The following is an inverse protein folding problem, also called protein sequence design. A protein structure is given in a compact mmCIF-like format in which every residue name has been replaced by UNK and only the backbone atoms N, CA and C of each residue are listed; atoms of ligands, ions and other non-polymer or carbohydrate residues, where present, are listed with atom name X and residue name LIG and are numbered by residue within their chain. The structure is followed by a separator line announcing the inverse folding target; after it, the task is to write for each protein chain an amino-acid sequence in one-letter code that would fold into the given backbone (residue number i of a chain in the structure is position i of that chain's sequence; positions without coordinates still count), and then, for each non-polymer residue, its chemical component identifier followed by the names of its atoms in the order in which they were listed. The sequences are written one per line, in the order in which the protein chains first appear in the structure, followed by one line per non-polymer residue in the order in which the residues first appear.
data_IF_461668042950
#
_entry.id   IF_461668042950
#
_cell.length_a   1.000
_cell.length_b   1.000
_cell.length_c   1.000
_cell.angle_alpha   90.00
_cell.angle_beta   90.00
_cell.angle_gamma   90.00
#
_symmetry.space_group_name_H-M   'P 1'
#
loop_
_entity.id
_entity.type
_entity.pdbx_description
1 polymer ?
#
# COMPACT_ATOMS: atom_id res chain seq x y z
N UNK A 1 -18.72 -8.93 5.29
CA UNK A 1 -17.69 -9.02 4.52
C UNK A 1 -17.34 -7.50 3.97
N UNK A 2 -18.12 -6.95 3.40
CA UNK A 2 -18.37 -5.32 2.95
C UNK A 2 -17.37 -4.99 4.37
N UNK A 3 -17.96 -4.82 5.33
CA UNK A 3 -17.45 -4.23 6.66
C UNK A 3 -15.89 -4.62 7.28
N UNK A 4 -15.76 -6.07 7.11
CA UNK A 4 -14.54 -6.51 7.56
C UNK A 4 -13.61 -6.22 6.93
N UNK A 5 -13.70 -5.83 5.31
CA UNK A 5 -12.33 -5.35 4.66
C UNK A 5 -12.26 -3.70 5.03
N UNK A 6 -13.07 -2.98 5.42
CA UNK A 6 -13.55 -2.16 6.42
C UNK A 6 -12.60 -1.75 7.22
N UNK A 7 -12.65 -2.95 8.18
CA UNK A 7 -12.12 -2.60 9.69
C UNK A 7 -10.45 -2.61 9.40
N UNK A 8 -9.61 -2.64 8.31
CA UNK A 8 -8.41 -3.07 8.08
C UNK A 8 -7.89 -1.56 8.57
N UNK A 9 -6.59 -1.25 9.27
CA UNK A 9 -5.97 0.25 9.61
C UNK A 9 -5.58 0.62 8.22
N UNK A 10 -4.59 -0.09 7.56
CA UNK A 10 -3.86 0.10 6.67
C UNK A 10 -4.43 0.58 5.79
N UNK A 11 -5.61 -0.20 5.33
CA UNK A 11 -6.32 -0.11 4.19
C UNK A 11 -7.40 1.55 4.20
N UNK A 12 -7.30 1.97 5.62
CA UNK A 12 -8.72 3.31 5.88
C UNK A 12 -7.26 4.29 5.86
N UNK A 13 -6.42 4.11 6.19
CA UNK A 13 -5.08 5.11 6.81
C UNK A 13 -4.32 5.54 5.18
N UNK A 14 -4.32 4.64 4.47
CA UNK A 14 -3.72 5.11 2.83
C UNK A 14 -4.92 5.20 2.05
N UNK A 15 -6.21 5.43 2.93
CA UNK A 15 -7.53 5.51 1.43
C UNK A 15 -7.65 6.94 1.64
N UNK A 16 -6.84 8.11 1.84
CA UNK A 16 -6.63 9.27 2.00
C UNK A 16 -5.41 9.64 1.58
N UNK A 17 -4.27 8.73 0.92
CA UNK A 17 -3.10 9.13 0.94
C UNK A 17 -3.07 9.25 -0.95
N UNK A 18 -2.15 9.44 -1.14
CA UNK A 18 -1.73 9.78 -2.20
C UNK A 18 -1.01 8.59 -3.28
N UNK A 19 -0.40 7.40 -2.27
CA UNK A 19 -0.25 6.14 -2.74
C UNK A 19 -1.28 5.42 -4.11
N UNK A 20 -1.16 4.95 -4.66
CA UNK A 20 -1.87 4.15 -5.47
C UNK A 20 -2.19 2.80 -5.44
N UNK A 21 -1.75 2.26 -4.36
CA UNK A 21 -2.34 0.69 -3.65
C UNK A 21 -3.72 0.83 -3.16
N UNK A 22 -4.30 1.65 -2.72
CA UNK A 22 -5.82 1.34 -2.34
C UNK A 22 -6.44 1.65 -3.81
N UNK A 23 -6.45 3.09 -4.12
CA UNK A 23 -6.62 2.88 -5.41
C UNK A 23 -6.69 1.67 -6.73
N UNK A 24 -5.42 0.73 -6.11
CA UNK A 24 -5.22 -0.33 -7.07
C UNK A 24 -6.42 -1.49 -6.44
N UNK A 25 -6.44 -1.60 -5.09
CA UNK A 25 -7.51 -2.71 -4.57
C UNK A 25 -8.57 -2.47 -5.13
N UNK A 26 -8.93 -1.46 -4.54
CA UNK A 26 -10.64 -0.94 -5.59
C UNK A 26 -11.08 -0.89 -6.54
N UNK A 27 -9.90 -0.98 -7.47
CA UNK A 27 -10.36 -1.31 -8.99
C UNK A 27 -10.12 -2.58 -9.08
N UNK A 28 -9.55 -3.62 -8.51
CA UNK A 28 -9.72 -5.50 -8.19
C UNK A 28 -11.13 -5.68 -7.30
N UNK A 29 -11.46 -4.87 -6.53
CA UNK A 29 -12.77 -5.45 -6.00
C UNK A 29 -13.77 -4.97 -7.25
N UNK A 30 -13.74 -3.62 -7.63
CA UNK A 30 -14.91 -3.54 -8.60
C UNK A 30 -14.96 -4.30 -9.66
N UNK A 31 -13.87 -4.70 -10.07
CA UNK A 31 -13.60 -5.93 -11.45
C UNK A 31 -14.29 -6.94 -10.94
N UNK A 32 -14.08 -7.35 -9.70
CA UNK A 32 -14.70 -8.94 -8.96
C UNK A 32 -15.91 -8.44 -9.39
N UNK A 33 -16.52 -7.33 -8.64
CA UNK A 33 -18.29 -7.08 -8.77
C UNK A 33 -18.53 -7.34 -10.07
N UNK A 34 -17.90 -6.31 -11.69
CA UNK A 34 -18.67 -6.67 -12.86
C UNK A 34 -18.62 -8.22 -12.88
N UNK A 35 -17.28 -8.91 -13.08
CA UNK A 35 -17.14 -10.44 -13.18
C UNK A 35 -17.87 -11.04 -12.41
N UNK A 36 -18.88 -10.17 -11.47
CA UNK A 36 -19.75 -10.93 -10.70
C UNK A 36 -21.47 -11.04 -11.86
N UNK A 37 -21.35 -9.60 -11.90
CA UNK A 37 -22.43 -9.21 -12.86
C UNK A 37 -22.15 -9.92 -14.68
N UNK A 38 -21.46 -10.07 -14.36
CA UNK A 38 -20.74 -11.20 -16.00
C UNK A 38 -21.88 -12.63 -16.07
N UNK A 39 -20.87 -13.18 -15.05
CA UNK A 39 -21.65 -14.59 -14.91
C UNK A 39 -23.22 -14.80 -14.43
N UNK A 40 -23.75 -13.48 -13.80
CA UNK A 40 -25.88 -13.43 -13.40
C UNK A 40 -26.08 -13.44 -14.77
N UNK A 41 -25.70 -12.47 -15.61
CA UNK A 41 -25.84 -11.61 -17.01
C UNK A 41 -26.03 -12.15 -17.74
N UNK A 42 -24.77 -13.05 -18.00
CA UNK A 42 -24.37 -13.57 -19.51
C UNK A 42 -23.86 -12.24 -20.46
N UNK A 43 -24.24 -10.86 -20.16
CA UNK A 43 -23.45 -9.87 -20.89
C UNK A 43 -21.95 -9.69 -20.83
N UNK A 44 -21.75 -9.61 -22.07
CA UNK A 44 -20.33 -9.69 -22.35
C UNK A 44 -19.37 -8.08 -22.29
N UNK A 45 -20.38 -7.15 -21.67
CA UNK A 45 -19.86 -5.66 -21.77
C UNK A 45 -19.48 -5.27 -20.12
N UNK A 46 -20.41 -6.77 -19.25
CA UNK A 46 -19.36 -6.69 -17.66
C UNK A 46 -18.12 -7.23 -18.01
N UNK A 47 -17.51 -8.26 -18.87
CA UNK A 47 -16.45 -9.36 -18.79
C UNK A 47 -15.33 -8.03 -19.24
N UNK A 48 -15.95 -7.18 -20.04
CA UNK A 48 -15.04 -6.18 -20.50
C UNK A 48 -14.70 -5.53 -19.72
N UNK A 49 -15.40 -4.87 -18.90
CA UNK A 49 -15.69 -3.87 -18.15
C UNK A 49 -14.88 -4.22 -16.72
N UNK A 50 -15.06 -5.47 -16.60
CA UNK A 50 -14.39 -5.99 -15.22
C UNK A 50 -12.78 -6.12 -15.61
N UNK A 51 -12.04 -6.10 -17.02
CA UNK A 51 -10.39 -6.57 -17.45
C UNK A 51 -9.92 -4.73 -17.82
N UNK A 52 -11.00 -3.91 -18.11
CA UNK A 52 -10.67 -2.31 -17.89
C UNK A 52 -10.13 -2.41 -17.19
N UNK A 53 -11.05 -2.56 -15.68
CA UNK A 53 -10.79 -2.23 -13.92
C UNK A 53 -9.61 -3.15 -13.89
N UNK A 54 -9.16 -4.65 -14.16
CA UNK A 54 -7.95 -4.63 -13.69
C UNK A 54 -6.68 -4.27 -14.63
N UNK A 55 -6.83 -4.02 -15.82
CA UNK A 55 -6.19 -3.17 -16.59
C UNK A 55 -5.35 -1.94 -15.38
N UNK A 56 -6.18 -0.82 -15.02
CA UNK A 56 -6.16 0.54 -14.40
C UNK A 56 -5.65 -0.16 -12.76
N UNK A 57 -5.81 -1.01 -12.09
CA UNK A 57 -5.46 -1.64 -11.42
C UNK A 57 -3.81 -2.23 -11.41
N UNK A 58 -3.47 -2.64 -12.55
CA UNK A 58 -2.28 -3.22 -12.79
C UNK A 58 -0.94 -1.88 -13.18
N UNK A 59 -1.93 -1.02 -14.39
CA UNK A 59 -1.31 -0.17 -14.25
C UNK A 59 -0.89 0.68 -13.15
N UNK A 60 -1.58 1.16 -12.13
CA UNK A 60 -1.58 1.81 -10.74
C UNK A 60 -0.41 0.85 -10.16
N UNK A 61 -0.90 -0.68 -9.62
CA UNK A 61 0.43 -1.36 -9.01
C UNK A 61 0.00 -2.75 -9.60
N UNK A 62 0.93 -3.63 -10.00
CA UNK A 62 0.75 -4.56 -10.86
C UNK A 62 0.63 -5.55 -9.76
N UNK A 63 1.14 -5.34 -8.46
CA UNK A 63 0.93 -6.23 -7.50
C UNK A 63 -0.36 -6.43 -7.24
N UNK A 64 -1.11 -5.92 -7.32
CA UNK A 64 -2.64 -6.21 -6.97
C UNK A 64 -3.84 -7.10 -7.77
N UNK A 65 -2.80 -7.18 -8.62
CA UNK A 65 -3.15 -8.31 -9.50
C UNK A 65 -3.10 -9.46 -9.70
N UNK A 66 -3.47 -10.23 -7.91
CA UNK A 66 -3.40 -11.79 -7.39
C UNK A 66 -4.74 -12.30 -8.22
N UNK A 67 -5.90 -11.61 -8.20
CA UNK A 67 -6.77 -11.48 -8.35
C UNK A 67 -7.40 -11.76 -9.91
N UNK A 68 -6.47 -11.14 -11.08
CA UNK A 68 -6.64 -11.13 -12.15
C UNK A 68 -5.77 -13.05 -13.05
N UNK A 69 -4.18 -13.11 -11.92
CA UNK A 69 -4.03 -14.35 -12.49
C UNK A 69 -4.90 -15.63 -11.84
N UNK A 70 -5.07 -15.45 -10.75
CA UNK A 70 -6.22 -16.47 -10.44
C UNK A 70 -7.67 -16.29 -11.53
N UNK A 71 -8.05 -15.17 -12.07
CA UNK A 71 -8.95 -15.38 -13.20
C UNK A 71 -8.46 -16.21 -14.33
N UNK A 72 -6.89 -15.84 -14.59
CA UNK A 72 -6.61 -16.27 -15.88
C UNK A 72 -6.28 -17.83 -15.93
N UNK A 73 -6.12 -18.49 -14.61
CA UNK A 73 -6.18 -19.85 -14.18
C UNK A 73 -7.22 -20.25 -14.32
N UNK A 74 -8.24 -19.69 -13.44
CA UNK A 74 -10.09 -20.24 -13.41
C UNK A 74 -10.21 -20.47 -15.43
N UNK A 75 -9.63 -19.77 -16.25
CA UNK A 75 -10.47 -19.93 -17.46
C UNK A 75 -9.49 -20.95 -18.29
N UNK A 76 -7.90 -20.82 -17.80
CA UNK A 76 -7.41 -22.42 -18.18
C UNK A 76 -7.44 -23.39 -17.82
N UNK A 77 -8.12 -23.59 -16.57
CA UNK A 77 -8.74 -24.83 -15.87
C UNK A 77 -9.63 -25.16 -16.76
N UNK A 78 -10.59 -23.76 -17.32
CA UNK A 78 -12.01 -24.14 -17.95
C UNK A 78 -11.80 -24.84 -19.58
N UNK A 79 -10.62 -24.25 -20.46
CA UNK A 79 -10.34 -25.04 -21.24
C UNK A 79 -9.67 -26.17 -21.23
N UNK A 80 -9.08 -26.90 -19.84
CA UNK A 80 -8.91 -28.05 -19.77
C UNK A 80 -10.41 -28.74 -19.52
N UNK A 81 -11.69 -28.14 -19.70
CA UNK A 81 -12.44 -29.18 -19.61
C UNK A 81 -13.20 -29.16 -18.00
N UNK A 82 -12.68 -28.89 -16.87
CA UNK A 82 -13.15 -28.15 -15.67
C UNK A 82 -14.47 -27.64 -15.74
N UNK A 83 -15.65 -27.53 -14.49
CA UNK A 83 -16.47 -26.68 -14.80
C UNK A 83 -16.26 -26.00 -13.10
N UNK A 84 -15.96 -24.41 -13.45
CA UNK A 84 -15.43 -23.54 -12.22
C UNK A 84 -16.88 -23.96 -11.22
N UNK A 85 -18.00 -23.69 -11.85
CA UNK A 85 -19.12 -23.21 -11.23
C UNK A 85 -19.47 -24.23 -11.16
N UNK A 86 -19.39 -25.34 -10.62
CA UNK A 86 -19.76 -26.87 -10.50
C UNK A 86 -20.26 -27.65 -11.88
N UNK A 87 -21.74 -27.29 -11.93
CA UNK A 87 -22.10 -27.57 -13.63
C UNK A 87 -21.71 -27.06 -14.48
N UNK A 88 -21.68 -25.97 -14.61
CA UNK A 88 -21.05 -24.96 -15.43
C UNK A 88 -19.66 -24.00 -15.65
N UNK A 89 -19.83 -23.43 -16.66
CA UNK A 89 -18.35 -23.14 -17.05
C UNK A 89 -18.33 -21.80 -16.43
N UNK A 90 -17.41 -20.60 -16.12
CA UNK A 90 -17.78 -19.61 -15.43
C UNK A 90 -17.79 -18.81 -17.42
N UNK A 91 -16.73 -19.06 -18.04
CA UNK A 91 -15.97 -19.38 -19.44
C UNK A 91 -16.70 -19.53 -20.67
N UNK A 92 -18.08 -19.12 -21.35
CA UNK A 92 -19.00 -19.85 -22.13
C UNK A 92 -18.53 -19.53 -23.29
N UNK A 93 -17.40 -18.61 -23.75
CA UNK A 93 -17.18 -17.85 -25.18
C UNK A 93 -15.77 -17.60 -25.43
N UNK A 94 -15.32 -18.90 -25.44
CA UNK A 94 -13.49 -18.84 -25.13
C UNK A 94 -12.44 -18.08 -25.79
N UNK A 95 -12.76 -18.13 -27.13
CA UNK A 95 -11.86 -17.36 -28.04
C UNK A 95 -12.12 -16.14 -27.65
N UNK A 96 -13.32 -15.83 -27.05
CA UNK A 96 -13.52 -13.93 -27.45
C UNK A 96 -13.33 -13.69 -25.70
N UNK A 97 -13.34 -14.43 -24.99
CA UNK A 97 -13.13 -13.90 -23.34
C UNK A 97 -11.68 -14.22 -23.57
N UNK A 98 -10.79 -15.18 -23.93
CA UNK A 98 -9.38 -14.65 -24.16
C UNK A 98 -8.52 -13.95 -24.30
N UNK A 99 -9.46 -13.15 -25.59
CA UNK A 99 -8.87 -12.10 -26.37
C UNK A 99 -8.88 -10.54 -25.32
N UNK A 100 -9.96 -10.33 -24.49
CA UNK A 100 -10.32 -9.62 -23.55
C UNK A 100 -9.05 -9.58 -22.47
N UNK A 101 -9.39 -11.26 -21.66
CA UNK A 101 -8.17 -11.43 -20.67
C UNK A 101 -6.90 -11.19 -21.57
N UNK A 102 -6.34 -11.10 -22.65
CA UNK A 102 -5.30 -11.04 -22.98
C UNK A 102 -5.02 -9.46 -23.21
N UNK A 103 -5.84 -8.64 -22.95
CA UNK A 103 -5.73 -7.15 -23.43
C UNK A 103 -4.87 -6.50 -21.87
N UNK A 104 -5.14 -7.08 -20.64
CA UNK A 104 -4.84 -6.70 -19.91
C UNK A 104 -3.18 -6.65 -20.04
N UNK A 105 -2.61 -7.81 -20.18
CA UNK A 105 -0.63 -8.12 -19.61
C UNK A 105 -0.60 -7.54 -21.04
N UNK A 106 -1.10 -6.97 -22.29
CA UNK A 106 -0.78 -6.51 -23.19
C UNK A 106 -0.71 -4.95 -22.61
N UNK A 107 -1.56 -4.21 -22.26
CA UNK A 107 -1.82 -2.99 -21.97
C UNK A 107 -0.48 -2.60 -20.69
N UNK A 108 -0.76 -3.38 -19.58
CA UNK A 108 0.53 -3.47 -18.38
C UNK A 108 1.59 -3.59 -19.21
N UNK A 109 1.79 -4.33 -20.11
CA UNK A 109 3.41 -4.38 -20.54
C UNK A 109 3.97 -3.38 -21.18
N UNK A 110 2.72 -2.63 -22.39
CA UNK A 110 2.92 -1.46 -23.15
C UNK A 110 3.73 -0.37 -22.29
N UNK A 111 2.79 -0.30 -20.96
CA UNK A 111 3.29 0.81 -19.99
C UNK A 111 4.67 0.48 -19.36
N UNK A 112 4.92 -0.67 -18.85
CA UNK A 112 6.49 -0.46 -18.18
C UNK A 112 7.53 -0.80 -19.30
N UNK A 113 7.45 -1.08 -20.33
CA UNK A 113 8.65 -1.11 -21.58
C UNK A 113 8.66 0.57 -21.88
N UNK A 114 7.36 1.07 -21.54
CA UNK A 114 7.28 2.71 -22.33
C UNK A 114 8.42 3.43 -21.14
N UNK A 115 8.08 3.09 -19.85
CA UNK A 115 8.47 3.43 -18.47
C UNK A 115 10.05 2.67 -18.76
N UNK A 116 10.75 1.85 -18.92
CA UNK A 116 11.89 1.37 -18.81
C UNK A 116 12.80 2.32 -20.21
N UNK A 117 12.43 2.36 -21.20
CA UNK A 117 12.69 3.22 -22.07
C UNK A 117 12.93 4.31 -21.88
N UNK A 118 11.79 5.60 -21.32
CA UNK A 118 11.92 6.65 -20.64
C UNK A 118 12.91 6.91 -19.78
N UNK A 119 13.24 5.68 -19.02
CA UNK A 119 13.94 6.01 -17.45
C UNK A 119 15.60 5.97 -18.08
N UNK A 120 15.90 4.68 -19.18
CA UNK A 120 17.33 4.28 -19.61
C UNK A 120 17.51 6.09 -20.55
N UNK A 121 16.86 6.67 -21.12
CA UNK A 121 17.04 7.97 -21.98
C UNK A 121 17.33 8.77 -20.89
N UNK A 122 16.29 9.12 -19.91
CA UNK A 122 16.79 9.86 -18.81
C UNK A 122 18.32 9.94 -17.74
N UNK A 123 18.83 8.96 -17.94
CA UNK A 123 20.01 7.99 -16.78
C UNK A 123 18.90 8.90 -15.82
N UNK A 124 18.32 8.30 -15.35
CA UNK A 124 17.57 8.13 -13.87
C UNK A 124 16.64 7.58 -13.78
N UNK A 125 16.40 6.74 -12.24
CA UNK A 125 15.24 5.99 -12.10
C UNK A 125 14.90 6.06 -10.81
N UNK A 126 13.64 6.65 -10.85
CA UNK A 126 12.67 7.00 -9.43
C UNK A 126 12.09 5.70 -8.46
N UNK A 127 11.50 4.95 -9.27
CA UNK A 127 10.83 3.88 -8.87
C UNK A 127 11.32 2.66 -9.18
N UNK A 128 11.58 2.16 -8.05
CA UNK A 128 11.77 0.41 -8.04
C UNK A 128 10.66 -0.62 -8.83
N UNK A 129 10.59 -0.09 -10.02
CA UNK A 129 9.83 -1.47 -10.89
C UNK A 129 10.73 -2.57 -11.07
N UNK A 130 11.14 -3.44 -9.77
CA UNK A 130 11.70 -4.62 -9.53
C UNK A 130 11.09 -5.56 -8.44
N UNK A 131 10.95 -6.66 -8.69
CA UNK A 131 10.64 -7.49 -7.48
C UNK A 131 11.75 -7.59 -6.30
N UNK A 132 11.82 -7.65 -4.88
CA UNK A 132 12.73 -7.48 -4.34
C UNK A 132 12.37 -9.22 -3.29
N UNK A 133 12.98 -10.01 -3.96
CA UNK A 133 12.82 -11.23 -3.45
C UNK A 133 13.48 -11.00 -2.06
N UNK A 134 13.03 -12.33 -1.74
CA UNK A 134 13.89 -12.52 0.09
C UNK A 134 15.02 -13.44 0.10
N UNK A 135 15.45 -14.17 -0.92
CA UNK A 135 17.14 -14.33 -1.26
C UNK A 135 17.75 -13.99 -1.68
N UNK A 136 17.04 -12.74 -2.13
CA UNK A 136 18.39 -11.50 -2.69
C UNK A 136 18.58 -10.64 -0.98
N UNK A 137 17.83 -10.51 -0.15
CA UNK A 137 18.10 -9.86 1.14
C UNK A 137 19.13 -10.37 1.80
N UNK A 138 19.82 -9.13 2.93
CA UNK A 138 20.95 -9.33 3.77
C UNK A 138 20.62 -9.87 5.12
N UNK A 139 21.45 -10.57 5.67
CA UNK A 139 20.82 -11.08 7.27
C UNK A 139 20.38 -10.33 7.87
N UNK A 140 20.76 -8.58 7.83
CA UNK A 140 20.29 -7.59 8.71
C UNK A 140 18.98 -7.19 8.38
N UNK A 141 18.59 -7.69 6.90
CA UNK A 141 17.18 -6.70 6.21
C UNK A 141 16.17 -8.06 6.56
N UNK A 142 17.07 -8.89 6.97
CA UNK A 142 15.76 -9.97 7.29
C UNK A 142 15.48 -9.75 9.06
N UNK A 143 16.64 -9.83 9.69
CA UNK A 143 16.25 -9.20 10.78
C UNK A 143 15.40 -8.43 11.59
N UNK A 144 15.90 -7.17 10.56
CA UNK A 144 14.82 -5.93 10.63
C UNK A 144 13.47 -6.30 10.37
N UNK A 145 13.46 -6.69 8.86
CA UNK A 145 11.48 -7.09 8.76
C UNK A 145 11.05 -7.76 9.67
N UNK A 146 11.95 -9.02 10.83
CA UNK A 146 10.88 -9.32 11.54
C UNK A 146 11.08 -8.53 12.97
N UNK A 147 11.67 -7.52 13.59
CA UNK A 147 11.74 -6.68 14.20
C UNK A 147 10.71 -5.30 13.72
N UNK A 148 10.64 -5.08 12.53
CA UNK A 148 9.84 -4.00 12.09
C UNK A 148 8.27 -4.85 12.14
N UNK A 149 7.98 -6.01 11.58
CA UNK A 149 7.01 -6.83 11.58
C UNK A 149 6.67 -7.14 12.83
N UNK A 150 6.92 -6.91 13.66
CA UNK A 150 6.45 -7.47 15.56
C UNK A 150 6.09 -5.80 16.03
N UNK A 151 6.62 -4.94 15.69
CA UNK A 151 6.53 -3.91 16.57
C UNK A 151 5.55 -2.99 15.65
N UNK A 152 5.50 -3.04 14.53
CA UNK A 152 4.40 -2.15 13.29
C UNK A 152 3.42 -2.79 12.48
N UNK A 153 3.90 -3.42 11.42
CA UNK A 153 2.83 -4.32 10.86
C UNK A 153 1.96 -4.97 10.92
N UNK A 154 2.12 -5.65 11.81
CA UNK A 154 1.28 -6.70 12.98
C UNK A 154 -0.18 -6.09 13.30
N UNK A 155 -0.32 -4.88 13.84
CA UNK A 155 -1.12 -4.01 14.71
C UNK A 155 -1.78 -3.07 13.30
N UNK A 156 -1.03 -3.23 12.32
CA UNK A 156 -1.21 -2.02 11.22
C UNK A 156 -2.54 -3.02 10.04
N UNK A 157 -2.36 -3.99 10.32
CA UNK A 157 -3.26 -4.53 8.63
C UNK A 157 -4.01 -4.72 9.43
N UNK A 158 -4.53 -5.61 10.47
CA UNK A 158 -5.71 -6.45 11.27
C UNK A 158 -5.73 -5.92 12.58
N UNK A 159 -6.83 -6.35 13.62
CA UNK A 159 -6.74 -7.00 14.93
C UNK A 159 -6.57 -8.62 14.45
N UNK A 160 -5.71 -9.04 15.20
CA UNK A 160 -5.42 -10.51 15.89
C UNK A 160 -7.17 -11.36 15.54
N UNK A 161 -7.61 -11.29 16.18
CA UNK A 161 -8.77 -11.44 15.76
C UNK A 161 -9.28 -12.00 14.55
N UNK A 162 -9.44 -11.04 13.65
CA UNK A 162 -9.82 -11.61 12.11
C UNK A 162 -8.43 -12.15 11.54
N UNK A 163 -7.28 -12.21 11.65
CA UNK A 163 -6.37 -12.36 11.73
C UNK A 163 -6.65 -14.40 12.10
N UNK A 164 -6.73 -14.12 12.88
CA UNK A 164 -7.16 -15.99 13.40
C UNK A 164 -8.37 -16.14 12.75
N UNK A 165 -9.36 -15.67 12.89
CA UNK A 165 -10.67 -16.03 11.78
C UNK A 165 -10.30 -16.36 10.74
N UNK A 166 -9.14 -15.84 9.79
CA UNK A 166 -8.87 -15.69 8.28
C UNK A 166 -8.39 -16.86 8.82
N UNK A 167 -7.27 -17.20 9.61
CA UNK A 167 -6.49 -19.10 9.56
C UNK A 167 -7.89 -19.90 9.47
N UNK A 168 -8.37 -19.83 10.67
CA UNK A 168 -9.79 -20.67 11.22
C UNK A 168 -10.91 -20.90 10.23
N UNK A 169 -11.18 -19.96 9.48
CA UNK A 169 -11.66 -19.87 7.93
C UNK A 169 -11.11 -20.98 6.80
N UNK A 170 -9.64 -20.64 6.19
CA UNK A 170 -8.82 -21.39 5.77
C UNK A 170 -9.08 -23.09 6.29
N UNK A 171 -8.55 -23.41 7.16
CA UNK A 171 -8.50 -24.39 7.67
C UNK A 171 -9.80 -24.97 7.60
N UNK A 172 -10.74 -24.74 7.83
CA UNK A 172 -12.67 -24.92 7.59
C UNK A 172 -12.81 -25.54 6.06
N UNK A 173 -12.04 -24.33 5.17
CA UNK A 173 -12.17 -24.83 3.75
C UNK A 173 -11.13 -25.91 3.31
N UNK A 174 -9.89 -26.12 4.01
CA UNK A 174 -9.16 -27.00 3.78
C UNK A 174 -10.00 -28.38 4.37
N UNK A 175 -10.63 -28.80 5.37
CA UNK A 175 -11.24 -29.95 6.19
C UNK A 175 -12.64 -30.29 5.18
N UNK A 176 -13.21 -29.14 4.38
CA UNK A 176 -13.95 -29.02 3.47
C UNK A 176 -13.94 -29.26 1.90
N UNK A 177 -12.49 -29.36 1.57
CA UNK A 177 -12.30 -29.05 0.55
C UNK A 177 -12.88 -29.98 -1.11
N UNK A 178 -12.99 -31.15 -0.51
CA UNK A 178 -14.34 -31.48 -1.42
C UNK A 178 -15.39 -31.83 -1.36
N UNK A 179 -16.02 -30.33 -0.64
CA UNK A 179 -17.48 -30.29 -0.38
C UNK A 179 -17.24 -29.00 -1.37
N UNK A 180 -16.54 -28.51 -1.81
CA UNK A 180 -16.55 -26.64 -2.41
C UNK A 180 -16.50 -27.17 -3.81
N UNK A 181 -17.18 -26.13 -4.53
CA UNK A 181 -17.04 -25.72 -6.38
C UNK A 181 -15.74 -25.80 -6.55
N UNK A 182 -15.24 -26.17 -7.69
CA UNK A 182 -13.94 -25.63 -8.02
C UNK A 182 -13.53 -24.28 -8.15
N UNK A 183 -14.05 -23.51 -8.81
CA UNK A 183 -13.76 -22.12 -8.04
C UNK A 183 -13.87 -21.58 -6.96
N UNK A 184 -14.56 -22.32 -5.98
CA UNK A 184 -14.24 -22.11 -4.55
C UNK A 184 -12.96 -22.74 -3.73
N UNK A 185 -12.49 -24.07 -4.86
CA UNK A 185 -11.37 -24.58 -4.37
C UNK A 185 -10.28 -23.88 -4.45
N UNK A 186 -10.26 -23.49 -6.08
CA UNK A 186 -9.22 -22.78 -6.51
C UNK A 186 -8.83 -21.21 -5.85
N UNK A 187 -9.90 -20.71 -5.66
CA UNK A 187 -9.73 -19.81 -4.70
C UNK A 187 -9.79 -19.89 -3.02
N UNK A 188 -9.27 -21.14 -2.72
CA UNK A 188 -8.93 -21.19 -1.60
C UNK A 188 -7.43 -21.47 -1.49
N UNK A 189 -6.84 -21.86 -2.89
CA UNK A 189 -5.42 -22.28 -3.09
C UNK A 189 -4.17 -21.28 -3.63
N UNK A 190 -5.33 -21.13 -5.07
CA UNK A 190 -4.26 -20.28 -5.81
C UNK A 190 -4.48 -19.06 -5.24
N UNK A 191 -5.20 -18.60 -4.73
CA UNK A 191 -4.93 -17.19 -4.36
C UNK A 191 -4.28 -16.71 -2.90
N UNK A 192 -4.56 -17.63 -1.90
CA UNK A 192 -3.32 -18.14 -0.80
C UNK A 192 -2.09 -18.05 -1.28
N UNK A 193 -2.06 -18.68 -2.09
CA UNK A 193 0.04 -18.98 -2.86
C UNK A 193 0.26 -17.96 -3.51
N UNK A 194 -0.54 -17.37 -4.42
CA UNK A 194 -0.49 -15.87 -4.76
C UNK A 194 -0.01 -15.26 -3.98
N UNK A 195 -0.66 -15.13 -2.47
CA UNK A 195 -0.53 -13.96 -1.80
C UNK A 195 0.82 -14.56 -1.17
N UNK A 196 1.31 -15.94 -1.22
CA UNK A 196 2.82 -16.15 -0.24
C UNK A 196 3.75 -15.61 -1.11
N UNK A 197 3.43 -15.98 -2.33
CA UNK A 197 4.47 -15.79 -3.62
C UNK A 197 4.94 -14.60 -3.49
N UNK A 198 3.71 -13.55 -3.85
CA UNK A 198 4.22 -12.10 -3.50
C UNK A 198 4.73 -11.48 -2.16
N UNK A 199 4.12 -12.08 -1.00
CA UNK A 199 4.49 -11.85 0.15
C UNK A 199 6.69 -11.65 0.14
N UNK A 200 6.65 -12.83 -0.25
CA UNK A 200 8.39 -13.63 -0.61
C UNK A 200 9.08 -12.74 -1.58
N UNK A 201 8.43 -12.30 -2.19
CA UNK A 201 8.89 -11.54 -3.39
C UNK A 201 9.06 -10.24 -3.13
N UNK A 202 8.70 -9.24 -2.10
CA UNK A 202 8.91 -8.32 -1.85
C UNK A 202 9.27 -7.97 -0.35
N UNK A 203 9.31 -9.12 0.59
CA UNK A 203 9.21 -9.41 1.95
C UNK A 203 10.55 -8.51 2.42
N UNK A 204 11.78 -7.79 1.41
CA UNK A 204 13.19 -6.74 2.05
C UNK A 204 11.79 -5.74 1.77
N UNK A 205 10.83 -5.43 1.37
CA UNK A 205 10.28 -3.59 1.14
C UNK A 205 9.50 -3.70 1.66
N UNK A 206 9.01 -4.79 2.16
CA UNK A 206 7.44 -4.60 3.50
C UNK A 206 8.43 -4.74 4.92
N UNK A 207 9.47 -4.32 5.31
CA UNK A 207 9.88 -4.14 6.55
C UNK A 207 10.39 -2.36 6.46
N UNK A 208 10.04 -1.59 5.28
CA UNK A 208 9.88 -0.65 5.27
C UNK A 208 9.06 -0.17 5.16
N UNK A 209 7.54 -0.64 4.17
CA UNK A 209 6.42 0.26 3.57
C UNK A 209 5.17 -0.97 3.86
N UNK A 210 4.50 -0.64 4.70
CA UNK A 210 3.31 -1.51 5.41
C UNK A 210 2.63 -1.25 4.39
N UNK A 211 2.10 -0.44 3.60
CA UNK A 211 1.54 -0.28 2.60
C UNK A 211 1.40 -1.63 1.36
N UNK A 212 2.46 -2.01 1.63
CA UNK A 212 2.55 -2.95 0.47
C UNK A 212 1.51 -4.59 0.78
N UNK A 213 1.41 -4.36 2.24
CA UNK A 213 0.50 -5.83 2.60
C UNK A 213 -1.33 -5.28 2.01
N UNK A 214 -1.44 -3.94 1.43
CA UNK A 214 -2.73 -3.95 0.80
C UNK A 214 -3.80 -4.75 -0.61
N UNK A 215 -2.08 -5.40 -1.11
CA UNK A 215 -2.30 -6.21 -1.88
C UNK A 215 -2.78 -7.24 -1.50
N UNK A 216 -2.43 -7.77 -0.32
CA UNK A 216 -2.63 -9.25 0.20
C UNK A 216 -4.34 -9.31 1.14
N UNK A 217 -4.73 -8.00 1.21
CA UNK A 217 -6.62 -7.77 1.33
C UNK A 217 -6.99 -8.62 0.68
N UNK A 218 -6.95 -8.96 -0.36
CA UNK A 218 -7.45 -10.12 -1.54
C UNK A 218 -7.79 -11.22 -0.76
N UNK A 219 -7.03 -11.56 0.19
CA UNK A 219 -6.88 -13.12 0.93
C UNK A 219 -8.13 -13.08 1.71
N UNK A 220 -9.11 -11.93 1.81
CA UNK A 220 -10.04 -11.42 3.34
C UNK A 220 -11.57 -12.53 2.24
N UNK A 221 -11.89 -11.23 0.95
CA UNK A 221 -12.68 -12.29 0.01
C UNK A 221 -12.18 -13.67 -0.37
N UNK A 222 -11.10 -13.94 -0.17
CA UNK A 222 -10.73 -15.18 -1.59
C UNK A 222 -11.22 -16.41 -0.20
N UNK A 223 -10.96 -16.01 1.25
CA UNK A 223 -10.81 -17.16 2.31
C UNK A 223 -12.54 -17.05 2.62
N UNK A 224 -12.80 -15.90 2.95
CA UNK A 224 -14.55 -15.80 3.31
C UNK A 224 -15.18 -16.22 2.85
N UNK A 225 -15.65 -16.13 1.11
CA UNK A 225 -16.56 -16.38 0.06
C UNK A 225 -16.92 -18.31 0.29
N UNK A 226 -15.67 -18.57 0.06
CA UNK A 226 -16.09 -20.43 0.10
C UNK A 226 -16.90 -21.03 1.02
N UNK A 227 -16.53 -20.31 2.43
CA UNK A 227 -16.79 -20.67 3.95
C UNK A 227 -18.24 -20.27 3.75
N UNK A 228 -18.54 -19.30 3.59
CA UNK A 228 -20.18 -18.49 3.69
C UNK A 228 -20.79 -19.03 2.76
N UNK A 229 -20.35 -19.61 1.57
CA UNK A 229 -21.23 -20.35 0.54
C UNK A 229 -21.41 -21.44 0.90
N UNK A 230 -20.71 -22.79 1.36
CA UNK A 230 -20.71 -23.44 2.08
C UNK A 230 -21.81 -23.75 3.06
N UNK A 231 -21.36 -22.84 4.20
CA UNK A 231 -22.21 -22.67 5.33
C UNK A 231 -24.08 -21.95 4.87
N UNK A 232 -23.80 -21.60 3.67
CA UNK A 232 -24.97 -20.71 3.76
C UNK A 232 -25.54 -21.97 2.87
N UNK A 233 -25.43 -23.28 2.22
CA UNK A 233 -25.77 -24.18 1.31
C UNK A 233 -26.28 -25.46 2.19
N UNK A 234 -25.41 -25.43 3.24
CA UNK A 234 -25.03 -27.05 4.23
C UNK A 234 -26.07 -26.57 5.47
N UNK A 235 -25.94 -24.85 5.77
CA UNK A 235 -25.64 -24.93 7.63
C UNK A 235 -27.00 -23.33 7.86
N UNK A 236 -27.57 -23.20 6.47
CA UNK A 236 -28.11 -22.07 6.80
C UNK A 236 -29.04 -21.67 8.08
N UNK A 237 -29.59 -22.53 8.58
CA UNK A 237 -30.14 -22.01 9.39
C UNK A 237 -29.28 -21.59 10.77
N UNK A 238 -28.42 -21.99 10.71
CA UNK A 238 -26.95 -21.47 11.87
C UNK A 238 -26.96 -20.13 11.60
N UNK A 239 -27.07 -19.73 10.66
CA UNK A 239 -26.28 -18.11 10.76
C UNK A 239 -27.27 -17.09 10.48
N UNK A 240 -28.74 -17.91 10.22
CA UNK A 240 -29.99 -17.03 10.62
C UNK A 240 -30.19 -17.26 12.02
N UNK A 241 -29.50 -17.88 13.45
CA UNK A 241 -29.91 -17.70 14.42
C UNK A 241 -29.37 -16.11 15.21
N UNK A 242 -30.09 -15.66 15.73
CA UNK A 242 -29.86 -14.45 17.16
C UNK A 242 -28.99 -14.30 16.82
N UNK A 243 -28.40 -15.05 17.74
CA UNK A 243 -26.65 -15.18 18.64
C UNK A 243 -25.61 -15.24 17.76
N UNK A 244 -25.62 -16.07 16.92
CA UNK A 244 -24.59 -15.92 15.63
C UNK A 244 -24.35 -14.32 15.14
N UNK A 245 -25.38 -13.64 15.00
CA UNK A 245 -25.96 -12.45 14.27
C UNK A 245 -25.21 -11.63 15.53
N UNK A 246 -25.29 -11.19 16.43
CA UNK A 246 -25.32 -10.46 17.50
C UNK A 246 -23.62 -11.05 17.62
N UNK A 247 -23.11 -12.20 17.91
CA UNK A 247 -21.55 -11.91 17.90
C UNK A 247 -21.01 -11.77 16.86
N UNK A 248 -21.20 -11.71 15.29
CA UNK A 248 -20.69 -11.29 14.30
C UNK A 248 -21.15 -9.53 14.40
N UNK A 249 -21.85 -9.02 14.56
CA UNK A 249 -22.00 -7.59 15.08
C UNK A 249 -20.97 -6.97 15.80
N UNK A 250 -21.26 -7.63 16.97
CA UNK A 250 -20.07 -7.69 17.98
C UNK A 250 -18.68 -7.88 17.92
N UNK A 251 -18.13 -8.76 16.95
CA UNK A 251 -16.75 -9.19 16.36
C UNK A 251 -16.57 -7.65 15.77
N UNK A 252 -17.57 -7.33 14.68
CA UNK A 252 -17.29 -6.33 13.46
C UNK A 252 -17.35 -4.99 14.40
N UNK A 253 -18.12 -4.69 15.25
CA UNK A 253 -17.91 -3.20 15.91
C UNK A 253 -16.37 -3.22 16.90
N UNK A 254 -16.01 -4.26 17.63
CA UNK A 254 -15.04 -4.39 17.83
C UNK A 254 -13.80 -3.98 17.10
N UNK A 255 -13.73 -4.79 15.77
CA UNK A 255 -12.59 -4.55 15.08
C UNK A 255 -12.98 -3.16 14.62
N UNK A 256 -14.02 -2.41 14.22
CA UNK A 256 -13.88 -1.04 13.79
C UNK A 256 -13.40 -0.07 14.87
N UNK A 257 -13.94 -0.15 16.10
CA UNK A 257 -13.06 0.52 16.93
C UNK A 257 -11.81 0.41 17.43
N UNK A 258 -10.97 -0.78 17.05
CA UNK A 258 -9.59 -1.07 17.02
C UNK A 258 -9.15 -0.19 15.63
N UNK A 259 -9.97 -0.45 14.45
CA UNK A 259 -9.02 0.21 12.86
C UNK A 259 -9.55 1.81 13.38
N UNK A 260 -10.35 1.98 14.31
CA UNK A 260 -10.10 3.51 14.59
C UNK A 260 -9.11 4.12 15.38
N UNK A 261 -9.15 3.19 16.55
CA UNK A 261 -8.26 3.37 17.83
C UNK A 261 -6.50 3.25 16.59
N UNK A 262 -6.37 2.84 16.19
CA UNK A 262 -4.87 2.58 15.33
C UNK A 262 -4.94 3.67 14.37
N UNK A 263 -5.60 4.25 13.32
CA UNK A 263 -5.59 5.07 12.51
C UNK A 263 -5.63 6.92 13.20
N UNK A 264 -6.68 6.25 14.16
CA UNK A 264 -6.15 8.11 15.41
C UNK A 264 -4.61 8.23 15.47
N UNK A 265 -4.09 6.88 16.19
CA UNK A 265 -2.91 6.82 16.71
C UNK A 265 -1.69 7.31 15.35
N UNK A 266 -2.16 6.80 14.23
CA UNK A 266 -0.96 6.98 13.10
C UNK A 266 -1.67 8.35 12.83
N UNK A 267 -2.57 8.87 13.02
CA UNK A 267 -2.79 10.58 12.46
C UNK A 267 -2.52 11.30 13.48
N UNK A 268 -1.96 10.86 14.67
CA UNK A 268 -1.54 12.01 15.64
C UNK A 268 -3.03 12.36 16.52
N UNK A 269 -4.36 11.98 16.28
CA UNK A 269 -5.36 12.27 17.17
C UNK A 269 -5.26 12.10 18.50
N UNK A 270 -4.60 13.27 19.54
CA UNK A 270 -4.79 13.02 20.97
C UNK A 270 -5.55 12.56 21.99
N UNK A 271 -6.73 12.31 21.45
CA UNK A 271 -7.89 12.37 22.43
C UNK A 271 -8.22 10.77 22.34
N UNK A 272 -7.97 10.44 21.54
CA UNK A 272 -8.38 8.98 21.33
C UNK A 272 -8.12 7.82 22.38
N UNK A 273 -8.89 6.90 22.86
CA UNK A 273 -9.06 5.78 23.59
C UNK A 273 -7.60 4.84 22.54
N UNK A 274 -6.50 4.56 23.52
CA UNK A 274 -5.66 3.44 23.23
C UNK A 274 -6.00 1.68 23.65
N UNK A 275 -6.83 2.03 24.43
CA UNK A 275 -6.73 0.59 24.87
C UNK A 275 -7.15 -0.52 24.38
N UNK A 276 -7.86 -0.58 23.08
CA UNK A 276 -7.84 -1.66 22.50
C UNK A 276 -6.61 -1.77 21.55
N UNK A 277 -5.45 -1.40 21.72
CA UNK A 277 -4.33 -1.21 20.79
C UNK A 277 -3.34 -2.14 21.86
N UNK A 278 -3.18 -3.79 22.18
CA UNK A 278 -2.16 -3.74 22.95
C UNK A 278 -0.93 -4.42 22.67
N UNK A 279 -0.04 -3.91 21.66
CA UNK A 279 1.23 -4.06 21.19
C UNK A 279 1.63 -2.52 21.64
N UNK A 280 2.65 -3.06 22.60
CA UNK A 280 3.21 -2.00 23.45
C UNK A 280 4.57 -1.30 22.49
N UNK A 281 5.25 -2.14 21.92
CA UNK A 281 6.26 -1.73 20.63
C UNK A 281 5.57 -0.45 19.59
N UNK A 282 4.18 -1.23 18.94
CA UNK A 282 3.85 -0.57 18.56
C UNK A 282 3.01 1.03 18.64
N UNK A 283 2.66 1.17 19.88
CA UNK A 283 2.61 2.27 21.07
C UNK A 283 3.81 3.39 20.83
N UNK A 284 5.08 2.73 21.62
CA UNK A 284 6.07 3.02 21.58
C UNK A 284 6.41 4.12 20.17
N UNK A 285 6.92 2.94 19.20
CA UNK A 285 7.27 3.94 17.91
C UNK A 285 6.04 4.91 17.52
N UNK A 286 5.12 4.89 17.37
CA UNK A 286 4.61 5.66 17.11
C UNK A 286 4.24 6.47 17.67
N UNK A 287 4.50 7.10 19.32
CA UNK A 287 4.75 7.87 19.89
C UNK A 287 5.56 8.96 19.75
N UNK A 288 7.08 8.20 19.35
CA UNK A 288 8.32 8.94 18.54
C UNK A 288 7.89 9.29 17.40
N UNK A 289 7.56 8.93 16.46
CA UNK A 289 6.73 9.50 15.12
C UNK A 289 5.99 10.68 15.22
N UNK A 290 4.96 10.47 16.27
CA UNK A 290 4.07 11.35 16.66
C UNK A 290 4.53 12.81 17.38
N UNK A 291 5.51 12.58 18.04
CA UNK A 291 6.43 13.55 18.63
C UNK A 291 7.47 14.19 17.78
N UNK A 292 8.41 13.37 16.47
CA UNK A 292 9.01 13.98 15.75
C UNK A 292 8.13 14.75 14.72
N UNK A 293 7.27 14.28 13.93
CA UNK A 293 6.04 15.26 13.52
C UNK A 293 5.54 16.28 14.06
N UNK A 294 5.47 16.63 15.40
CA UNK A 294 5.30 17.64 16.04
C UNK A 294 5.53 18.89 16.71
N UNK A 295 7.25 18.07 16.92
CA UNK A 295 9.00 18.94 16.92
C UNK A 295 9.38 19.35 15.69
N UNK A 296 9.67 18.29 14.99
CA UNK A 296 10.38 19.09 13.67
C UNK A 296 9.48 19.06 12.68
N UNK A 297 8.51 18.81 12.33
CA UNK A 297 7.63 18.89 10.53
C UNK A 297 6.56 20.20 11.13
N UNK A 298 5.69 19.99 11.99
CA UNK A 298 4.58 20.70 11.75
C UNK A 298 5.27 22.31 11.95
N UNK A 299 6.26 22.47 11.93
CA UNK A 299 6.96 23.92 11.91
C UNK A 299 7.07 24.48 10.25
N UNK A 300 7.48 23.22 9.97
CA UNK A 300 7.79 23.50 7.82
C UNK A 300 6.18 23.93 7.55
N UNK A 301 5.24 23.53 7.79
CA UNK A 301 3.64 23.83 7.46
C UNK A 301 3.31 25.36 7.82
N UNK A 302 3.95 25.85 8.74
CA UNK A 302 3.99 26.85 9.11
C UNK A 302 4.64 28.40 8.39
N UNK A 303 5.76 27.75 7.45
CA UNK A 303 6.90 28.81 6.90
C UNK A 303 6.44 29.27 5.16
N UNK A 304 5.13 28.53 4.83
CA UNK A 304 4.85 29.27 3.60
C UNK A 304 4.91 30.90 3.76
N UNK A 305 4.12 30.99 4.51
CA UNK A 305 4.16 33.20 4.44
C UNK A 305 5.72 33.84 4.55
N UNK A 306 6.17 33.18 5.75
CA UNK A 306 7.40 33.35 6.14
C UNK A 306 8.62 33.75 4.92
N UNK A 307 8.49 32.37 4.16
CA UNK A 307 9.50 32.10 2.91
C UNK A 307 8.92 33.54 2.01
N UNK A 308 7.80 33.35 1.92
CA UNK A 308 7.72 34.84 1.14
C UNK A 308 7.74 36.07 1.13
N UNK A 309 7.95 36.28 2.54
CA UNK A 309 8.17 37.33 3.42
C UNK A 309 9.77 37.82 3.22
N UNK A 310 10.68 36.63 2.92
CA UNK A 310 12.05 36.52 2.71
C UNK A 310 12.95 36.47 1.28
N UNK A 311 11.63 36.68 0.55
CA UNK A 311 11.45 36.67 -0.71
C UNK A 311 12.27 35.36 -1.64
N UNK A 312 11.37 34.17 -1.30
CA UNK A 312 11.98 32.58 -1.49
C UNK A 312 10.02 32.20 -1.61
N UNK A 313 9.43 32.52 -2.83
CA UNK A 313 8.97 32.42 -3.57
C UNK A 313 8.34 31.05 -3.73
N UNK A 314 7.38 30.53 -4.38
CA UNK A 314 7.12 29.37 -4.51
C UNK A 314 7.85 28.27 -6.14
N UNK A 315 8.74 29.55 -6.93
CA UNK A 315 9.45 29.25 -8.03
C UNK A 315 10.88 29.14 -7.65
N UNK A 316 11.66 29.55 -6.46
CA UNK A 316 12.77 29.54 -6.15
C UNK A 316 12.90 27.78 -5.81
N UNK A 317 14.01 27.69 -6.48
CA UNK A 317 14.61 26.00 -5.58
C UNK A 317 15.51 26.34 -4.83
N UNK A 318 15.03 25.70 -3.94
CA UNK A 318 15.73 25.35 -2.59
C UNK A 318 16.72 23.96 -2.49
N UNK A 319 17.66 24.11 -1.39
CA UNK A 319 18.20 22.57 -0.98
C UNK A 319 17.93 22.75 0.41
N UNK A 320 17.30 21.91 0.55
CA UNK A 320 16.67 21.58 2.57
C UNK A 320 17.65 20.15 2.85
N UNK A 321 17.98 20.28 4.35
CA UNK A 321 18.94 19.32 5.12
C UNK A 321 18.83 19.89 6.30
N UNK A 322 18.81 18.50 6.96
CA UNK A 322 18.51 17.19 6.80
C UNK A 322 16.80 16.69 6.14
N UNK A 323 17.34 16.01 5.03
CA UNK A 323 15.78 14.86 4.89
C UNK A 323 16.01 13.45 3.95
N UNK A 324 15.72 12.78 4.62
CA UNK A 324 16.22 11.18 4.17
C UNK A 324 15.13 10.35 3.12
N UNK A 325 14.05 11.45 2.92
CA UNK A 325 12.82 10.96 1.74
C UNK A 325 13.71 12.02 0.42
N UNK A 326 12.90 11.93 -0.56
CA UNK A 326 13.39 12.70 -1.52
C UNK A 326 12.51 14.28 -1.79
N UNK A 327 11.48 14.14 -1.06
CA UNK A 327 10.45 15.21 -0.85
C UNK A 327 9.50 15.87 0.67
N UNK A 328 10.16 14.96 1.38
CA UNK A 328 9.52 15.46 2.66
C UNK A 328 9.13 16.72 3.08
N UNK A 329 10.30 17.34 2.99
CA UNK A 329 10.09 18.98 3.60
C UNK A 329 10.43 19.44 2.94
N UNK A 330 10.34 19.32 0.96
CA UNK A 330 10.02 19.94 0.23
C UNK A 330 8.75 20.54 0.31
N UNK A 331 7.67 19.16 0.22
CA UNK A 331 6.29 19.17 0.06
C UNK A 331 5.63 19.66 1.43
N UNK A 332 5.99 19.84 2.55
CA UNK A 332 5.98 20.88 4.07
C UNK A 332 6.09 22.37 3.75
N UNK A 333 7.36 22.42 3.19
CA UNK A 333 7.93 24.43 2.79
C UNK A 333 6.77 24.20 1.77
N UNK A 334 6.04 24.01 0.76
CA UNK A 334 5.61 23.73 -0.39
C UNK A 334 6.72 24.37 -1.34
N UNK A 335 7.60 23.91 -1.52
CA UNK A 335 9.09 24.77 -2.85
C UNK A 335 9.62 23.64 -3.30
N UNK A 336 10.30 24.13 -4.41
CA UNK A 336 10.27 23.09 -5.05
C UNK A 336 12.32 22.89 -4.94
N UNK A 337 13.07 21.81 -5.36
CA UNK A 337 14.38 21.98 -4.98
C UNK A 337 15.10 20.78 -4.54
N UNK A 338 15.95 20.25 -3.90
CA UNK A 338 16.95 19.09 -3.80
C UNK A 338 16.51 18.84 -1.90
N UNK A 339 16.83 17.75 -1.71
CA UNK A 339 16.96 17.10 -0.31
C UNK A 339 17.90 16.83 -0.17
N UNK A 340 18.36 16.20 0.99
CA UNK A 340 19.74 15.57 1.81
C UNK A 340 19.64 13.72 1.24
N UNK A 341 18.75 13.44 1.11
CA UNK A 341 18.70 12.24 0.42
C UNK A 341 19.75 11.76 -1.00
N UNK A 342 19.58 13.09 -1.60
CA UNK A 342 20.90 12.67 -2.67
C UNK A 342 22.29 12.72 -2.24
N UNK A 343 22.10 12.49 -0.86
CA UNK A 343 23.36 12.47 -0.29
C UNK A 343 24.80 13.48 -0.67
N UNK A 344 24.38 14.70 -0.20
CA UNK A 344 25.49 15.97 -0.51
C UNK A 344 26.62 15.75 1.03
N UNK A 345 27.60 15.60 0.36
CA UNK A 345 28.45 14.64 1.26
C UNK A 345 29.83 15.80 0.99
N UNK A 346 29.89 16.66 0.64
CA UNK A 346 30.84 17.84 -0.21
C UNK A 346 30.20 19.21 -0.46
N UNK A 347 31.35 19.90 -0.45
CA UNK A 347 30.86 21.75 -0.55
C UNK A 347 30.53 21.48 -2.41
N UNK A 348 31.00 20.77 -3.09
CA UNK A 348 30.96 20.64 -4.72
C UNK A 348 29.72 20.16 -5.13
N UNK A 349 29.04 19.58 -4.00
CA UNK A 349 27.62 18.89 -4.54
C UNK A 349 26.77 20.31 -4.40
N UNK A 350 26.73 21.15 -3.06
CA UNK A 350 26.03 21.97 -3.06
C UNK A 350 26.42 23.24 -4.18
N UNK A 351 27.79 23.16 -4.48
CA UNK A 351 28.02 24.48 -5.42
C UNK A 351 27.26 23.54 -6.93
N UNK A 352 27.43 22.18 -7.00
CA UNK A 352 26.33 22.08 -8.24
C UNK A 352 25.36 22.02 -8.63
N UNK A 353 24.33 22.37 -7.41
CA UNK A 353 22.98 22.56 -7.05
C UNK A 353 22.50 24.29 -7.78
N UNK A 354 23.46 25.18 -6.84
CA UNK A 354 23.46 26.26 -7.12
C UNK A 354 23.53 26.35 -8.80
N UNK A 355 24.67 25.87 -9.44
CA UNK A 355 24.63 25.88 -11.14
C UNK A 355 23.52 25.71 -11.77
N UNK A 356 22.85 24.49 -10.62
CA UNK A 356 21.24 23.91 -11.09
C UNK A 356 20.29 24.90 -10.91
N UNK A 357 20.58 26.27 -10.39
CA UNK A 357 19.91 27.34 -10.19
C UNK A 357 18.98 27.25 -8.86
N UNK A 358 19.89 26.33 -7.76
CA UNK A 358 19.57 26.46 -6.28
C UNK A 358 19.97 27.93 -6.03
N UNK A 359 18.69 28.79 -4.75
CA UNK A 359 18.75 30.04 -4.92
C UNK A 359 18.80 30.01 -3.22
N UNK A 360 18.26 28.88 -2.51
CA UNK A 360 18.38 29.15 -0.74
C UNK A 360 18.85 27.86 -0.27
N UNK A 361 19.46 27.95 0.79
CA UNK A 361 19.75 26.77 1.73
C UNK A 361 19.09 26.92 2.88
N UNK A 362 17.90 25.86 3.22
CA UNK A 362 17.82 25.77 4.57
C UNK A 362 17.80 24.57 5.03
N UNK A 363 18.11 24.44 6.62
CA UNK A 363 18.92 23.96 7.50
C UNK A 363 17.52 23.67 8.48
N UNK A 364 17.30 22.62 8.65
CA UNK A 364 16.25 22.56 9.94
C UNK A 364 16.71 21.69 10.94
N UNK A 365 17.96 21.06 11.17
CA UNK A 365 18.65 20.89 12.00
C UNK A 365 20.03 21.43 12.29
N UNK A 366 20.44 22.18 13.56
CA UNK A 366 21.21 23.21 13.89
C UNK A 366 22.41 22.46 14.09
N UNK A 367 22.28 20.91 14.23
CA UNK A 367 23.60 20.01 14.03
C UNK A 367 23.98 19.78 12.94
N UNK A 368 23.67 20.28 11.45
CA UNK A 368 24.73 20.37 10.34
C UNK A 368 25.14 21.75 10.17
N UNK A 369 24.85 22.91 11.05
CA UNK A 369 25.78 24.14 11.50
C UNK A 369 27.11 24.01 11.52
N UNK A 370 27.78 23.25 11.92
CA UNK A 370 29.16 22.65 12.12
C UNK A 370 29.63 21.45 10.84
N UNK A 371 28.98 21.36 10.16
CA UNK A 371 29.37 20.50 9.26
C UNK A 371 30.37 21.45 7.92
N UNK A 372 31.91 20.43 7.93
CA UNK A 372 32.61 21.24 7.15
C UNK A 372 32.45 22.01 5.83
N UNK A 373 31.58 21.07 5.27
CA UNK A 373 30.90 20.98 3.84
C UNK A 373 30.30 22.23 3.52
N UNK A 374 28.96 22.07 4.83
CA UNK A 374 28.52 23.21 4.32
C UNK A 374 29.06 24.69 5.05
N UNK A 375 30.28 24.97 5.23
CA UNK A 375 30.53 26.44 5.78
C UNK A 375 30.77 27.56 4.99
N UNK A 376 31.06 27.38 3.80
CA UNK A 376 31.06 28.17 2.84
C UNK A 376 29.51 28.81 2.42
N UNK A 377 28.46 28.20 2.70
CA UNK A 377 27.00 28.48 2.69
C UNK A 377 26.34 29.52 3.55
N UNK A 378 27.02 29.09 4.50
CA UNK A 378 26.36 29.76 5.61
C UNK A 378 26.40 31.00 6.37
N UNK A 379 27.36 32.16 5.64
CA UNK A 379 27.69 33.49 5.54
C UNK A 379 26.22 34.54 5.30
N UNK A 380 25.48 33.90 4.52
CA UNK A 380 24.67 35.10 4.41
C UNK A 380 23.28 34.37 5.05
N UNK A 381 23.12 34.43 6.07
CA UNK A 381 21.43 33.83 6.83
C UNK A 381 20.45 35.10 6.36
N UNK A 382 19.68 34.51 6.03
CA UNK A 382 18.22 35.83 5.57
C UNK A 382 17.36 35.50 6.58
N UNK A 383 17.08 34.44 7.50
CA UNK A 383 16.05 34.05 8.19
C UNK A 383 16.05 32.90 9.12
N UNK A 384 15.64 32.84 10.44
CA UNK A 384 15.37 32.05 11.31
C UNK A 384 13.49 31.60 11.74
N UNK A 385 12.90 30.61 11.74
CA UNK A 385 12.20 30.35 12.15
C UNK A 385 12.24 28.91 12.56
N UNK A 386 11.78 28.96 14.25
CA UNK A 386 12.08 28.10 14.91
C UNK A 386 12.27 27.09 14.57
N UNK A 387 14.18 27.48 14.79
CA UNK A 387 14.93 26.64 14.61
C UNK A 387 15.17 26.50 13.28
N UNK A 388 14.59 26.67 11.95
CA UNK A 388 15.17 26.37 11.06
C UNK A 388 15.83 27.69 10.26
N UNK A 389 17.09 27.88 9.73
CA UNK A 389 17.85 28.63 9.38
C UNK A 389 17.45 28.52 7.55
N UNK A 390 17.88 29.82 7.53
CA UNK A 390 17.67 30.24 5.64
C UNK A 390 18.57 31.25 5.37
N UNK A 391 19.86 30.23 4.48
CA UNK A 391 20.41 31.16 3.75
C UNK A 391 20.36 31.18 2.50
N UNK A 392 20.83 32.63 1.77
CA UNK A 392 20.78 32.99 0.64
C UNK A 392 22.36 32.41 -0.14
N UNK A 393 22.44 31.75 -1.53
CA UNK A 393 23.73 31.34 -2.21
C UNK A 393 24.04 32.36 -2.57
#
# INVERSE_FOLDING_TARGET
MSFLLLTSPIYVYYGVSFLSDVPAFSFVLMALYALLRYHQNGHFGWLAGSMVLFALAGLLKVSSLIAFVFLVFVFCMEALGIKALGNKKLFARPLREAAVLMWVPVLIFAWYYYAHLYNVQSDFKYTFNSIHPFWKGTTEEMQRFGEMFEMYTYSSIYHVSVLTLLLLTLIYNLARFQQLSWLARFSTTVIPFGGALYFFLWLPLMSHHDYYYIALLILVPAILLPALFHLREHHSKVLLQKPVRYVAIGFLAFNMLYCMAVVHLQSDYKNWSRVLITNKPFLEIRDFFNWERETNFNRLTRMESYLNELGVDQSARVVVLPDESFNITLYLLNRKGWTGRELFQTAEDIEHLKLRGATHLIIIDDNLLNAPYLQPFLEHQIGDFEGVRIYRF
#
